data_IF_702575258777
#
_entry.id   IF_702575258777
#
_cell.length_a   1.000
_cell.length_b   1.000
_cell.length_c   1.000
_cell.angle_alpha   90.00
_cell.angle_beta   90.00
_cell.angle_gamma   90.00
#
_symmetry.space_group_name_H-M   'P 1'
#
loop_
_entity.id
_entity.type
_entity.pdbx_description
1 polymer ?
#
# COMPACT_ATOMS: atom_id res chain seq x y z
N UNK A 1 26.71 -29.19 -13.76
CA UNK A 1 27.10 -27.85 -12.79
C UNK A 1 25.75 -27.05 -13.65
N UNK A 2 25.79 -27.15 -14.83
CA UNK A 2 24.83 -25.83 -15.70
C UNK A 2 23.01 -25.63 -15.01
N UNK A 3 22.76 -27.19 -14.52
CA UNK A 3 21.67 -27.04 -13.98
C UNK A 3 21.43 -25.96 -12.71
N UNK A 4 23.16 -26.48 -11.74
CA UNK A 4 22.75 -25.23 -10.73
C UNK A 4 22.66 -24.04 -10.66
N UNK A 5 23.37 -23.41 -11.88
CA UNK A 5 23.60 -21.99 -12.22
C UNK A 5 22.18 -21.47 -12.66
N UNK A 6 21.31 -22.24 -13.70
CA UNK A 6 20.19 -21.82 -13.84
C UNK A 6 19.07 -21.49 -12.69
N UNK A 7 18.78 -22.56 -11.72
CA UNK A 7 18.79 -22.20 -10.59
C UNK A 7 18.57 -21.49 -9.79
N UNK A 8 20.24 -20.83 -9.70
CA UNK A 8 20.20 -19.87 -9.11
C UNK A 8 20.15 -18.47 -9.43
N UNK A 9 20.11 -18.30 -10.72
CA UNK A 9 19.52 -17.39 -11.27
C UNK A 9 18.16 -17.18 -11.68
N UNK A 10 17.28 -18.27 -11.64
CA UNK A 10 15.90 -18.19 -11.26
C UNK A 10 15.62 -17.40 -10.11
N UNK A 11 16.45 -17.68 -8.79
CA UNK A 11 15.99 -17.38 -7.66
C UNK A 11 16.36 -15.85 -7.21
N UNK A 12 17.60 -15.67 -8.28
CA UNK A 12 17.69 -14.37 -8.06
C UNK A 12 16.52 -13.08 -8.93
N UNK A 13 15.98 -13.42 -10.30
CA UNK A 13 14.94 -13.29 -10.60
C UNK A 13 13.90 -13.32 -9.77
N UNK A 14 13.05 -14.32 -8.87
CA UNK A 14 12.28 -14.53 -8.24
C UNK A 14 12.61 -13.47 -6.82
N UNK A 15 13.48 -12.83 -6.52
CA UNK A 15 13.83 -12.00 -5.39
C UNK A 15 13.44 -10.56 -5.91
N UNK A 16 14.08 -10.37 -7.47
CA UNK A 16 13.76 -9.23 -7.98
C UNK A 16 12.84 -8.84 -8.15
N UNK A 17 11.78 -9.72 -8.94
CA UNK A 17 10.47 -9.65 -8.69
C UNK A 17 10.08 -8.99 -7.82
N UNK A 18 9.63 -10.01 -6.50
CA UNK A 18 9.03 -9.35 -5.53
C UNK A 18 9.82 -8.16 -4.72
N UNK A 19 11.07 -7.23 -5.15
CA UNK A 19 11.32 -6.19 -5.12
C UNK A 19 10.74 -5.39 -5.94
N UNK A 20 10.44 -5.24 -6.98
CA UNK A 20 9.94 -4.58 -7.87
C UNK A 20 8.30 -4.35 -7.94
N UNK A 21 7.56 -5.18 -7.09
CA UNK A 21 6.23 -5.28 -6.66
C UNK A 21 6.27 -4.94 -5.46
N UNK A 22 7.43 -4.71 -4.30
CA UNK A 22 7.22 -4.43 -3.07
C UNK A 22 6.80 -2.38 -3.10
N UNK A 23 7.69 -1.98 -4.00
CA UNK A 23 7.38 -0.52 -3.63
C UNK A 23 6.14 0.22 -4.31
N UNK A 24 5.68 -0.34 -5.50
CA UNK A 24 4.59 0.08 -6.01
C UNK A 24 3.67 -0.14 -5.22
N UNK A 25 3.45 -1.44 -3.96
CA UNK A 25 2.65 -1.69 -3.14
C UNK A 25 2.47 -1.06 -2.11
N UNK A 26 3.81 -0.70 -1.40
CA UNK A 26 3.72 0.38 -0.53
C UNK A 26 3.38 1.56 -0.83
N UNK A 27 3.41 2.02 -1.62
CA UNK A 27 3.21 3.69 -2.26
C UNK A 27 1.74 3.42 -2.13
N UNK A 28 1.23 2.52 -3.08
CA UNK A 28 -0.53 2.38 -2.83
C UNK A 28 -0.97 2.49 -1.62
N UNK A 29 -0.42 1.79 -0.86
CA UNK A 29 -0.66 1.23 0.51
C UNK A 29 -0.69 2.85 1.66
N UNK A 30 0.55 3.40 1.25
CA UNK A 30 0.68 4.70 1.84
C UNK A 30 -0.77 6.19 1.78
N UNK A 31 -1.01 5.82 0.00
CA UNK A 31 -2.01 6.40 -0.68
C UNK A 31 -3.21 6.24 0.16
N UNK A 32 -3.77 5.10 0.28
CA UNK A 32 -5.11 4.68 0.48
C UNK A 32 -5.09 5.09 2.27
N UNK A 33 -4.44 4.86 3.24
CA UNK A 33 -3.86 5.39 4.68
C UNK A 33 -4.41 6.52 4.80
N UNK A 34 -3.50 7.09 3.73
CA UNK A 34 -3.98 9.59 3.58
C UNK A 34 -4.96 9.63 3.21
N UNK A 35 -5.61 9.19 2.11
CA UNK A 35 -6.86 8.93 1.60
C UNK A 35 -7.98 8.52 2.31
N UNK A 36 -8.08 7.66 3.05
CA UNK A 36 -9.36 7.13 3.94
C UNK A 36 -9.72 7.78 4.98
N UNK A 37 -10.90 8.36 4.54
CA UNK A 37 -11.35 9.59 5.17
C UNK A 37 -11.96 8.83 6.62
N UNK A 38 -12.35 7.32 6.25
CA UNK A 38 -12.81 6.53 7.77
C UNK A 38 -12.08 5.89 8.28
N UNK A 39 -10.59 6.05 8.27
CA UNK A 39 -9.87 5.43 8.76
C UNK A 39 -9.35 6.78 9.57
N UNK A 40 -8.87 7.66 9.27
CA UNK A 40 -8.75 9.26 10.07
C UNK A 40 -9.81 9.22 11.10
N UNK A 41 -11.36 9.25 10.82
CA UNK A 41 -12.44 9.34 11.38
C UNK A 41 -12.42 8.45 12.43
N UNK A 42 -11.84 7.10 12.10
CA UNK A 42 -12.05 6.18 13.66
C UNK A 42 -10.73 6.23 14.47
N UNK A 43 -9.34 6.76 14.27
CA UNK A 43 -8.26 7.09 14.79
C UNK A 43 -8.70 8.37 15.54
N UNK A 44 -9.48 9.33 15.18
CA UNK A 44 -10.15 10.11 16.02
C UNK A 44 -11.46 9.84 17.20
N UNK A 45 -12.20 9.45 16.70
CA UNK A 45 -12.96 8.75 17.50
C UNK A 45 -12.33 7.19 18.72
N UNK A 46 -11.32 6.60 18.43
CA UNK A 46 -10.68 6.14 19.25
C UNK A 46 -9.99 7.04 20.23
N UNK A 47 -9.89 8.01 19.85
CA UNK A 47 -8.52 8.73 20.98
C UNK A 47 -9.50 9.31 21.74
N UNK A 48 -10.74 10.13 21.28
CA UNK A 48 -12.14 10.42 22.09
C UNK A 48 -12.55 9.75 22.95
N UNK A 49 -12.82 8.72 22.42
CA UNK A 49 -13.29 7.59 23.61
C UNK A 49 -12.39 6.99 24.49
N UNK A 50 -11.20 6.98 24.18
CA UNK A 50 -10.30 6.19 25.51
C UNK A 50 -9.83 6.91 26.44
N UNK A 51 -9.78 8.44 26.14
CA UNK A 51 -9.95 9.71 26.41
C UNK A 51 -11.24 10.03 28.28
N UNK A 52 -12.16 9.21 27.46
CA UNK A 52 -13.55 9.02 28.21
C UNK A 52 -13.75 7.96 28.98
N UNK A 53 -13.01 7.00 28.20
CA UNK A 53 -12.92 5.47 29.25
C UNK A 53 -11.91 5.41 30.66
N UNK A 54 -11.20 6.41 30.64
CA UNK A 54 -10.10 6.20 31.47
C UNK A 54 -10.95 6.34 33.34
N UNK A 55 -12.14 6.78 33.09
CA UNK A 55 -13.04 7.24 34.54
C UNK A 55 -14.30 6.34 34.54
N UNK A 56 -14.81 5.66 33.61
CA UNK A 56 -16.65 5.11 34.01
C UNK A 56 -17.01 3.76 33.52
N UNK A 57 -16.02 3.17 32.43
CA UNK A 57 -16.88 1.92 32.44
C UNK A 57 -16.50 0.36 32.23
N UNK A 58 -17.26 -0.39 33.04
CA UNK A 58 -16.74 -1.49 33.85
C UNK A 58 -17.88 -2.95 32.93
N UNK A 59 -18.68 -2.45 31.78
CA UNK A 59 -19.14 -3.84 31.07
C UNK A 59 -19.02 -3.50 29.83
N UNK A 60 -18.51 -3.04 28.95
CA UNK A 60 -18.50 -2.35 27.26
C UNK A 60 -16.79 -2.21 27.05
N UNK A 61 -16.86 -2.53 25.69
CA UNK A 61 -15.59 -2.62 25.43
C UNK A 61 -15.22 -1.41 24.45
N UNK A 62 -13.54 -0.39 24.49
CA UNK A 62 -13.39 0.67 23.42
C UNK A 62 -14.05 0.50 22.44
N UNK A 63 -13.80 -0.21 22.05
CA UNK A 63 -13.95 -0.96 20.36
C UNK A 63 -15.63 -0.97 20.42
N UNK A 64 -15.98 -1.54 21.06
CA UNK A 64 -17.72 -1.51 21.00
C UNK A 64 -18.53 0.06 20.44
N UNK A 65 -17.86 1.13 21.94
CA UNK A 65 -18.00 2.27 21.67
C UNK A 65 -17.77 3.24 20.47
N UNK A 66 -16.63 2.67 20.35
CA UNK A 66 -16.05 3.43 18.78
C UNK A 66 -16.61 3.01 17.88
N UNK A 67 -17.24 1.38 17.34
CA UNK A 67 -17.71 1.19 16.43
C UNK A 67 -19.61 1.95 16.35
N UNK A 68 -19.60 1.92 17.63
CA UNK A 68 -21.11 3.12 17.42
C UNK A 68 -21.12 4.38 17.11
N UNK A 69 -20.09 4.57 17.59
CA UNK A 69 -19.83 6.37 17.54
C UNK A 69 -20.08 6.42 15.84
N UNK A 70 -18.60 5.58 15.09
CA UNK A 70 -18.60 5.74 13.91
C UNK A 70 -19.49 5.44 13.23
N UNK A 71 -20.07 4.31 13.32
CA UNK A 71 -21.38 3.81 12.15
C UNK A 71 -22.33 4.77 12.72
N UNK A 72 -22.99 5.46 13.94
CA UNK A 72 -24.04 6.31 14.16
C UNK A 72 -23.72 7.57 13.42
N UNK A 73 -22.77 7.88 13.18
CA UNK A 73 -22.22 9.29 12.50
C UNK A 73 -21.88 9.35 11.15
N UNK A 74 -21.54 7.88 10.47
CA UNK A 74 -21.32 7.41 9.73
C UNK A 74 -22.66 7.77 8.42
N UNK A 75 -23.86 7.05 9.33
CA UNK A 75 -24.77 6.96 9.04
C UNK A 75 -25.74 7.99 8.68
N UNK A 76 -25.69 9.16 9.99
CA UNK A 76 -26.41 9.93 9.86
C UNK A 76 -25.63 10.98 8.23
N UNK A 77 -24.73 11.29 8.36
CA UNK A 77 -24.03 11.87 7.31
C UNK A 77 -24.40 11.16 5.57
N UNK A 78 -24.62 9.65 5.47
CA UNK A 78 -25.24 9.26 4.43
C UNK A 78 -26.72 9.54 4.33
N UNK A 79 -27.05 9.37 5.59
CA UNK A 79 -28.91 9.80 5.19
C UNK A 79 -28.91 11.36 4.79
N UNK A 80 -27.95 12.31 5.39
CA UNK A 80 -27.98 13.16 4.59
C UNK A 80 -27.45 13.95 3.17
N UNK A 81 -26.90 12.69 2.64
CA UNK A 81 -26.52 12.68 1.09
C UNK A 81 -27.50 12.56 0.40
N UNK A 82 -26.96 12.59 -0.89
CA UNK A 82 -28.40 12.61 -2.12
C UNK A 82 -28.88 11.07 -2.00
N UNK A 83 -27.89 10.20 -1.83
CA UNK A 83 -28.20 8.76 -2.02
C UNK A 83 -29.02 8.35 -0.55
N UNK A 84 -28.98 9.16 0.77
CA UNK A 84 -29.74 8.79 2.23
C UNK A 84 -31.21 9.16 1.50
N UNK A 85 -31.14 10.86 0.66
CA UNK A 85 -32.23 11.35 0.10
C UNK A 85 -33.28 10.61 0.09
N UNK A 86 -32.72 9.73 -1.59
CA UNK A 86 -33.19 8.72 -2.61
C UNK A 86 -34.15 7.91 -1.59
N UNK A 87 -33.15 6.69 -0.50
CA UNK A 87 -33.27 5.81 -0.23
C UNK A 87 -34.63 6.80 0.77
N UNK A 88 -34.80 7.79 1.86
CA UNK A 88 -35.55 7.56 2.47
C UNK A 88 -36.82 8.40 2.02
N UNK A 89 -37.03 8.89 0.59
CA UNK A 89 -37.95 9.22 -0.22
C UNK A 89 -39.21 8.03 -0.46
N UNK A 90 -38.82 6.42 -0.13
CA UNK A 90 -39.78 5.70 -0.18
C UNK A 90 -40.05 5.27 0.57
N UNK A 91 -39.76 5.16 2.21
CA UNK A 91 -39.90 5.31 3.56
C UNK A 91 -41.43 6.01 3.73
N UNK A 92 -42.28 5.73 4.48
CA UNK A 92 -43.46 6.52 4.42
C UNK A 92 -43.52 7.96 6.00
N UNK A 93 -43.92 9.08 6.05
CA UNK A 93 -43.71 10.08 6.65
C UNK A 93 -43.91 9.57 8.49
N UNK A 94 -44.19 8.76 8.80
CA UNK A 94 -44.44 8.53 10.43
C UNK A 94 -43.56 7.77 11.03
N UNK A 95 -41.94 7.90 10.70
CA UNK A 95 -41.14 6.78 11.45
C UNK A 95 -40.69 6.93 12.85
N UNK A 96 -40.64 6.55 13.64
CA UNK A 96 -40.01 6.46 15.26
C UNK A 96 -38.80 6.99 15.35
N UNK A 97 -38.06 7.76 15.99
CA UNK A 97 -37.13 8.57 16.15
C UNK A 97 -35.97 6.94 16.33
N UNK A 98 -36.40 6.08 16.78
CA UNK A 98 -35.71 4.56 16.85
C UNK A 98 -35.50 3.60 15.92
N UNK A 99 -36.97 3.72 15.24
CA UNK A 99 -36.32 3.58 13.51
C UNK A 99 -35.15 3.95 12.68
N UNK A 100 -35.22 4.85 13.16
CA UNK A 100 -34.44 6.06 12.15
C UNK A 100 -32.77 6.09 12.35
N UNK A 101 -32.56 5.86 14.12
CA UNK A 101 -31.41 5.86 14.50
C UNK A 101 -31.21 4.28 14.42
N UNK A 102 -31.88 3.18 13.71
CA UNK A 102 -31.54 2.05 13.46
C UNK A 102 -30.91 2.19 11.92
N UNK A 103 -31.37 2.97 11.60
CA UNK A 103 -31.40 3.03 10.07
C UNK A 103 -29.70 3.48 9.61
N UNK A 104 -29.77 4.52 10.45
CA UNK A 104 -28.70 5.21 10.59
C UNK A 104 -27.63 4.06 10.68
N UNK A 105 -27.44 3.40 11.94
CA UNK A 105 -26.58 2.23 12.23
C UNK A 105 -26.59 1.84 11.08
N UNK A 106 -27.17 0.81 10.31
CA UNK A 106 -27.37 0.14 9.51
C UNK A 106 -26.55 0.72 8.38
N UNK A 107 -26.64 1.89 7.75
CA UNK A 107 -25.99 2.80 6.67
C UNK A 107 -24.27 2.67 7.13
N UNK A 108 -24.36 3.79 8.29
CA UNK A 108 -23.03 3.59 8.74
C UNK A 108 -21.80 2.60 8.74
N UNK A 109 -22.53 1.08 9.60
CA UNK A 109 -22.13 -0.18 9.45
C UNK A 109 -21.65 -0.52 8.34
N UNK A 110 -22.21 -0.24 6.98
CA UNK A 110 -22.52 -0.48 5.54
C UNK A 110 -21.08 -0.03 4.90
N UNK A 111 -21.12 1.19 5.40
CA UNK A 111 -19.32 2.04 4.85
C UNK A 111 -18.77 1.58 5.71
N UNK A 112 -18.95 1.51 7.06
CA UNK A 112 -17.38 1.17 8.07
C UNK A 112 -17.21 -0.32 7.35
N UNK A 113 -17.64 -1.01 6.93
CA UNK A 113 -17.27 -2.72 6.60
C UNK A 113 -16.61 -2.67 5.39
N UNK A 114 -16.76 -1.38 4.50
CA UNK A 114 -15.98 -0.99 3.39
C UNK A 114 -14.63 -0.35 3.37
N UNK A 115 -14.44 -0.34 5.25
CA UNK A 115 -13.12 -0.04 5.13
C UNK A 115 -12.16 -1.05 5.27
N UNK A 116 -12.10 -1.95 5.06
CA UNK A 116 -11.22 -3.05 5.35
C UNK A 116 -11.26 -3.28 3.48
N UNK A 117 -11.80 -3.45 2.73
CA UNK A 117 -11.58 -3.26 1.25
C UNK A 117 -10.74 -1.73 0.45
N UNK A 118 -10.86 -0.62 1.09
CA UNK A 118 -10.44 0.45 1.28
C UNK A 118 -9.26 0.61 1.61
N UNK A 119 -8.52 -0.21 2.47
CA UNK A 119 -6.92 -0.19 2.67
C UNK A 119 -6.32 -1.67 2.55
N UNK A 120 -6.65 -2.29 1.14
CA UNK A 120 -6.13 -3.41 0.46
C UNK A 120 -5.34 -4.00 0.45
N UNK A 121 -4.37 -2.55 0.42
CA UNK A 121 -2.45 -2.56 -0.10
C UNK A 121 -1.81 -2.48 1.32
N UNK A 122 -2.51 -1.64 1.82
CA UNK A 122 -2.23 -1.60 3.48
C UNK A 122 -1.89 -3.14 4.15
N UNK A 123 -2.98 -4.18 3.97
CA UNK A 123 -3.42 -5.23 4.24
C UNK A 123 -2.19 -6.43 3.78
N UNK A 124 -2.37 -5.86 2.42
CA UNK A 124 -1.35 -6.52 1.79
C UNK A 124 0.29 -6.36 2.45
N UNK A 125 0.80 -5.14 2.36
CA UNK A 125 1.80 -4.37 2.88
C UNK A 125 2.35 -5.32 4.08
N UNK A 126 1.46 -4.73 4.99
CA UNK A 126 1.62 -5.52 6.38
C UNK A 126 1.80 -6.72 6.83
N UNK A 127 1.60 -7.45 5.84
CA UNK A 127 2.30 -9.32 5.62
C UNK A 127 3.78 -9.16 5.36
N UNK A 128 4.47 -8.44 4.70
CA UNK A 128 5.57 -8.18 3.81
C UNK A 128 6.93 -7.80 5.11
N UNK A 129 7.48 -9.31 5.12
CA UNK A 129 9.13 -9.52 5.93
C UNK A 129 10.26 -8.15 5.38
N UNK A 130 9.94 -6.88 5.95
CA UNK A 130 10.80 -6.20 5.77
C UNK A 130 12.50 -6.41 5.97
N UNK A 131 12.62 -7.04 6.80
CA UNK A 131 13.64 -7.74 7.23
C UNK A 131 14.60 -8.61 5.98
N UNK A 132 13.88 -9.34 5.59
CA UNK A 132 14.49 -10.53 4.35
C UNK A 132 14.25 -9.85 3.36
N UNK A 133 13.74 -8.33 2.94
CA UNK A 133 13.38 -7.65 2.18
C UNK A 133 14.64 -6.96 1.87
N UNK A 134 15.17 -6.41 3.21
CA UNK A 134 16.35 -5.55 3.21
C UNK A 134 17.57 -6.42 2.95
N UNK A 135 17.69 -7.57 3.87
CA UNK A 135 18.51 -8.56 3.19
C UNK A 135 18.81 -9.13 1.81
N UNK A 136 17.74 -9.05 1.02
CA UNK A 136 17.82 -9.59 -0.61
C UNK A 136 18.03 -8.34 -0.88
N UNK A 137 17.81 -7.10 -1.09
CA UNK A 137 18.45 -5.73 -1.46
C UNK A 137 20.20 -5.75 -0.96
N UNK A 138 20.48 -6.02 -0.07
CA UNK A 138 21.47 -5.67 0.31
C UNK A 138 22.82 -7.12 0.10
N UNK A 139 22.17 -8.10 0.13
CA UNK A 139 22.87 -9.06 -0.90
C UNK A 139 22.87 -8.60 -2.74
N UNK A 140 22.14 -8.74 -2.63
CA UNK A 140 21.77 -8.19 -4.24
C UNK A 140 22.60 -6.79 -5.05
N UNK A 141 23.12 -6.18 -4.11
CA UNK A 141 23.86 -4.95 -4.24
C UNK A 141 25.30 -5.27 -4.16
N UNK A 142 25.66 -6.32 -2.96
CA UNK A 142 26.84 -6.84 -2.80
C UNK A 142 27.21 -7.33 -3.96
N UNK A 143 27.04 -8.24 -4.86
CA UNK A 143 26.71 -9.28 -5.36
C UNK A 143 27.14 -8.52 -6.78
N UNK A 144 25.84 -7.26 -7.22
CA UNK A 144 26.47 -6.00 -8.02
C UNK A 144 27.63 -5.83 -8.13
N UNK A 145 28.10 -5.22 -6.80
CA UNK A 145 29.75 -4.73 -6.49
C UNK A 145 30.58 -5.93 -7.05
N UNK A 146 30.41 -6.76 -6.79
CA UNK A 146 31.55 -7.80 -7.13
C UNK A 146 31.54 -8.18 -8.60
N UNK A 147 30.60 -8.41 -9.40
CA UNK A 147 30.41 -8.13 -10.39
C UNK A 147 30.83 -7.23 -11.51
N UNK A 148 30.55 -6.05 -11.02
CA UNK A 148 31.20 -4.01 -11.46
C UNK A 148 32.42 -4.49 -11.32
N UNK A 149 33.38 -5.30 -10.20
CA UNK A 149 34.90 -5.36 -9.94
C UNK A 149 35.20 -6.19 -10.98
N UNK A 150 34.71 -7.16 -10.74
CA UNK A 150 35.02 -8.53 -12.05
C UNK A 150 35.30 -7.68 -13.51
N UNK A 151 34.07 -7.30 -14.01
CA UNK A 151 34.38 -6.70 -15.18
C UNK A 151 35.14 -5.63 -14.91
N UNK A 152 35.56 -4.32 -14.37
CA UNK A 152 36.62 -3.87 -14.45
C UNK A 152 37.49 -4.57 -14.30
N UNK A 153 38.39 -5.55 -14.00
CA UNK A 153 39.07 -6.48 -14.34
C UNK A 153 39.92 -6.64 -15.42
N UNK A 154 38.74 -7.32 -15.85
CA UNK A 154 38.46 -7.99 -17.16
C UNK A 154 38.94 -7.22 -17.98
N UNK A 155 38.09 -5.97 -18.20
CA UNK A 155 38.51 -5.10 -19.56
C UNK A 155 40.08 -4.07 -19.05
N UNK A 156 40.45 -4.56 -17.93
CA UNK A 156 41.76 -3.78 -17.89
C UNK A 156 42.91 -4.54 -18.62
N UNK A 157 42.62 -5.55 -19.07
CA UNK A 157 44.00 -6.51 -19.75
C UNK A 157 44.43 -6.24 -21.08
N UNK A 158 43.60 -5.24 -22.25
CA UNK A 158 44.39 -4.58 -22.98
C UNK A 158 44.09 -3.27 -23.77
N UNK A 159 44.83 -2.29 -23.99
CA UNK A 159 44.58 -0.60 -24.09
C UNK A 159 43.65 -0.44 -24.92
N UNK A 160 43.77 -0.82 -25.88
CA UNK A 160 42.78 -0.59 -27.54
C UNK A 160 41.46 -1.42 -27.12
N UNK A 161 41.32 -2.05 -26.34
CA UNK A 161 40.04 -2.96 -26.34
C UNK A 161 39.17 -2.24 -25.46
N UNK A 162 39.81 -1.64 -24.60
CA UNK A 162 39.35 -0.41 -23.15
C UNK A 162 38.81 0.51 -23.64
N UNK A 163 39.26 1.54 -24.85
CA UNK A 163 38.85 2.66 -25.47
C UNK A 163 37.56 2.31 -26.28
N UNK A 164 38.06 1.19 -26.87
CA UNK A 164 36.78 0.65 -28.21
C UNK A 164 35.30 0.57 -27.02
N UNK A 165 35.37 -0.47 -25.90
CA UNK A 165 34.45 -0.96 -25.28
C UNK A 165 33.92 0.13 -24.52
N UNK A 166 34.58 1.68 -24.01
CA UNK A 166 34.41 2.31 -23.41
C UNK A 166 33.58 3.42 -24.02
N UNK A 167 33.71 3.39 -25.62
CA UNK A 167 33.14 4.63 -26.69
C UNK A 167 31.95 3.60 -27.14
N UNK A 168 31.51 2.64 -26.95
CA UNK A 168 30.60 1.46 -27.16
C UNK A 168 29.84 1.56 -26.41
N UNK A 169 30.23 1.48 -24.93
CA UNK A 169 29.18 1.89 -23.73
C UNK A 169 28.41 2.95 -23.66
N UNK A 170 28.99 3.80 -23.74
CA UNK A 170 28.97 5.61 -24.23
C UNK A 170 27.62 5.26 -25.44
N UNK A 171 27.79 5.13 -26.34
CA UNK A 171 27.10 5.13 -27.90
C UNK A 171 25.79 4.64 -27.14
N UNK A 172 26.09 3.53 -26.41
CA UNK A 172 24.65 2.86 -26.11
C UNK A 172 23.78 3.38 -25.48
N UNK A 173 24.14 3.81 -24.02
CA UNK A 173 23.84 4.55 -23.31
C UNK A 173 22.93 5.84 -23.85
N UNK A 174 23.53 6.68 -24.82
CA UNK A 174 23.06 7.70 -25.55
C UNK A 174 21.30 7.08 -26.35
N UNK A 175 21.57 6.23 -26.91
CA UNK A 175 20.76 5.55 -28.00
C UNK A 175 19.89 4.95 -26.85
N UNK A 176 20.22 4.14 -25.66
CA UNK A 176 18.98 4.11 -25.08
C UNK A 176 18.26 5.08 -24.15
N UNK A 177 19.00 6.34 -23.70
CA UNK A 177 18.05 7.64 -23.86
C UNK A 177 17.39 8.14 -24.68
N UNK A 178 17.94 8.30 -25.61
CA UNK A 178 17.21 8.52 -26.70
C UNK A 178 15.96 7.72 -26.91
N UNK A 179 16.10 6.82 -26.55
CA UNK A 179 14.79 5.61 -27.00
C UNK A 179 14.06 5.13 -25.73
N UNK A 180 14.23 5.86 -24.44
CA UNK A 180 13.67 6.15 -23.79
C UNK A 180 13.15 7.86 -23.58
N UNK A 181 13.65 8.55 -23.94
CA UNK A 181 13.16 9.67 -23.97
C UNK A 181 12.02 9.82 -24.96
N UNK A 182 12.23 9.48 -26.26
CA UNK A 182 10.83 9.27 -27.59
C UNK A 182 9.87 8.45 -27.21
N UNK A 183 10.09 7.11 -26.13
CA UNK A 183 8.73 6.72 -25.45
C UNK A 183 8.36 7.15 -24.23
N UNK A 184 8.34 8.21 -23.62
CA UNK A 184 7.35 9.17 -22.91
C UNK A 184 7.10 10.56 -23.74
N UNK A 185 7.22 11.04 -24.91
CA UNK A 185 6.51 12.03 -25.46
C UNK A 185 5.36 10.60 -26.46
#
# INVERSE_FOLDING_TARGET
>A
MEQCLCLQQLEALEKVVHLMNFFPMLEEACKELKSSRLFLKLLEAVLKTGNRMNGTYGKTTLLHFVVQEISRSEGIRVSESIMGRIMNQRSNKNRTEEEKEEDYRRMGLDLVSGLNTELGNVKKTATIDLEGLVSSVSNLRDGLGKLRCLASEKIKGDGENIAFVSSMSSYNMRVLAIKFHNRRR
#
